data_IF_962027944331
#
_entry.id   IF_962027944331
#
_cell.length_a   1.000
_cell.length_b   1.000
_cell.length_c   1.000
_cell.angle_alpha   90.00
_cell.angle_beta   90.00
_cell.angle_gamma   90.00
#
_symmetry.space_group_name_H-M   'P 1'
#
loop_
_entity.id
_entity.type
_entity.pdbx_description
1 polymer ?
#
# COMPACT_ATOMS: atom_id res chain seq x y z
N UNK A 1 3.51 -2.21 -33.07
CA UNK A 1 2.98 -1.97 -31.14
C UNK A 1 4.17 -2.85 -30.61
N UNK A 2 4.06 -4.15 -30.54
CA UNK A 2 4.71 -4.84 -29.36
C UNK A 2 6.42 -4.41 -29.06
N UNK A 3 6.80 -4.13 -30.06
CA UNK A 3 8.08 -3.89 -29.85
C UNK A 3 8.64 -2.80 -29.50
N UNK A 4 7.56 -1.62 -29.00
CA UNK A 4 7.60 -0.47 -28.63
C UNK A 4 7.37 -0.64 -27.06
N UNK A 5 6.22 -1.65 -26.78
CA UNK A 5 5.94 -2.30 -25.07
C UNK A 5 6.74 -2.61 -24.95
N UNK A 6 7.70 -3.91 -25.25
CA UNK A 6 9.18 -4.44 -25.02
C UNK A 6 10.16 -3.10 -24.45
N UNK A 7 10.06 -2.15 -25.11
CA UNK A 7 11.03 -0.73 -24.90
C UNK A 7 10.98 -0.74 -23.39
N UNK A 8 12.60 0.06 -22.90
CA UNK A 8 12.32 0.54 -21.74
C UNK A 8 11.24 1.86 -21.27
N UNK A 9 11.31 2.26 -21.97
CA UNK A 9 9.98 3.38 -22.28
C UNK A 9 9.22 2.86 -21.84
N UNK A 10 8.32 2.14 -23.28
CA UNK A 10 7.14 1.26 -22.97
C UNK A 10 6.72 1.09 -21.74
N UNK A 11 7.48 0.27 -20.89
CA UNK A 11 7.20 -0.86 -19.77
C UNK A 11 7.11 0.15 -18.51
N UNK A 12 8.17 1.34 -18.77
CA UNK A 12 7.64 2.34 -17.67
C UNK A 12 6.67 3.11 -17.73
N UNK A 13 6.28 3.65 -18.68
CA UNK A 13 4.91 4.03 -19.11
C UNK A 13 3.56 3.05 -18.51
N UNK A 14 3.88 1.56 -18.48
CA UNK A 14 2.69 1.27 -18.68
C UNK A 14 2.31 0.92 -16.82
N UNK A 15 3.65 0.63 -16.35
CA UNK A 15 4.02 0.67 -14.75
C UNK A 15 3.43 1.74 -14.07
N UNK A 16 4.05 3.03 -14.77
CA UNK A 16 3.27 4.49 -14.17
C UNK A 16 1.51 4.50 -14.57
N UNK A 17 0.89 4.14 -15.53
CA UNK A 17 -0.34 4.32 -15.73
C UNK A 17 -1.29 3.28 -14.61
N UNK A 18 -0.80 1.99 -14.88
CA UNK A 18 -1.10 0.88 -13.82
C UNK A 18 -0.99 1.74 -12.13
N UNK A 19 -0.24 2.28 -11.66
CA UNK A 19 -0.28 3.47 -10.65
C UNK A 19 -1.30 4.26 -10.37
N UNK A 20 -0.87 4.71 -11.25
CA UNK A 20 -2.06 6.09 -11.47
C UNK A 20 -3.57 5.55 -11.77
N UNK A 21 -3.56 4.81 -12.15
CA UNK A 21 -4.59 3.92 -12.34
C UNK A 21 -5.40 3.54 -11.02
N UNK A 22 -4.55 2.58 -10.47
CA UNK A 22 -5.21 2.27 -8.52
C UNK A 22 -5.15 3.30 -7.81
N UNK A 23 -3.86 4.10 -7.47
CA UNK A 23 -4.93 6.07 -7.21
C UNK A 23 -6.19 6.67 -7.56
N UNK A 24 -6.07 6.50 -8.83
CA UNK A 24 -7.76 6.81 -9.38
C UNK A 24 -9.08 5.98 -9.10
N UNK A 25 -8.46 5.11 -9.08
CA UNK A 25 -9.65 4.28 -8.97
C UNK A 25 -9.96 4.32 -7.39
N UNK A 26 -9.60 4.17 -6.58
CA UNK A 26 -9.25 4.27 -4.97
C UNK A 26 -9.54 5.90 -4.98
N UNK A 27 -9.74 6.89 -5.20
CA UNK A 27 -9.86 8.12 -5.23
C UNK A 27 -11.93 8.53 -5.94
N UNK A 28 -11.79 7.42 -6.80
CA UNK A 28 -13.00 8.30 -7.77
C UNK A 28 -14.13 6.81 -6.76
N UNK A 29 -14.04 6.00 -5.91
CA UNK A 29 -14.72 5.14 -5.05
C UNK A 29 -15.28 5.56 -4.24
N UNK A 30 -16.78 5.62 -4.13
CA UNK A 30 -17.43 7.26 -3.04
C UNK A 30 -17.64 5.96 -1.58
N UNK A 31 -17.03 4.67 -1.60
CA UNK A 31 -16.54 3.57 -0.34
C UNK A 31 -15.92 2.88 -0.25
N UNK A 32 -14.73 2.88 0.79
CA UNK A 32 -13.92 1.57 0.81
C UNK A 32 -14.49 0.15 0.26
N UNK A 33 -14.06 -0.37 -0.83
CA UNK A 33 -14.38 -1.64 -1.10
C UNK A 33 -14.20 -2.49 -0.05
N UNK A 34 -15.31 -3.39 -0.19
CA UNK A 34 -15.69 -4.25 0.86
C UNK A 34 -14.95 -5.99 0.24
N UNK A 35 -13.74 -5.54 -0.22
CA UNK A 35 -12.73 -6.86 -0.31
C UNK A 35 -13.01 -7.50 0.92
N UNK A 36 -13.85 -8.81 0.74
CA UNK A 36 -13.45 -9.86 1.20
C UNK A 36 -13.65 -10.14 2.71
N UNK A 37 -14.25 -10.26 3.15
CA UNK A 37 -14.06 -10.94 4.91
C UNK A 37 -12.31 -11.49 4.91
N UNK A 38 -12.11 -11.05 5.94
CA UNK A 38 -10.26 -11.76 6.20
C UNK A 38 -10.43 -12.92 6.77
N UNK A 39 -10.33 -14.33 5.87
CA UNK A 39 -10.33 -15.46 6.72
C UNK A 39 -9.48 -15.76 7.33
N UNK A 40 -8.29 -14.77 7.45
CA UNK A 40 -7.33 -15.30 8.65
C UNK A 40 -8.11 -14.31 10.35
N UNK A 41 -8.82 -13.50 9.96
CA UNK A 41 -9.57 -13.13 11.12
C UNK A 41 -10.74 -14.21 11.67
N UNK A 42 -11.42 -14.68 10.28
CA UNK A 42 -12.50 -15.72 10.53
C UNK A 42 -11.89 -16.94 11.56
N UNK A 43 -10.85 -17.14 11.06
CA UNK A 43 -10.65 -18.59 11.69
C UNK A 43 -9.77 -18.18 13.11
N UNK A 44 -8.96 -17.38 12.76
CA UNK A 44 -8.47 -17.00 14.17
C UNK A 44 -8.41 -15.95 15.08
N UNK A 45 -9.83 -15.19 14.67
CA UNK A 45 -10.19 -14.31 15.66
C UNK A 45 -9.59 -12.61 16.07
N UNK A 46 -7.93 -13.06 15.34
CA UNK A 46 -7.03 -12.15 15.43
C UNK A 46 -6.57 -11.44 13.92
N UNK A 47 -7.03 -9.80 14.00
CA UNK A 47 -6.40 -8.99 13.20
C UNK A 47 -5.22 -9.41 12.47
N UNK A 48 -4.97 -9.61 11.11
CA UNK A 48 -4.10 -10.44 10.15
C UNK A 48 -3.54 -9.13 10.49
N UNK A 49 -1.87 -8.96 9.80
CA UNK A 49 -1.30 -8.08 9.53
C UNK A 49 -1.17 -6.92 8.64
N UNK A 50 -2.43 -7.43 7.82
CA UNK A 50 -3.09 -6.37 6.36
C UNK A 50 -4.16 -5.78 6.72
N UNK A 51 -4.45 -6.61 7.62
CA UNK A 51 -5.94 -6.17 8.04
C UNK A 51 -6.41 -3.61 8.16
N UNK A 52 -6.70 -3.68 7.32
CA UNK A 52 -7.23 -2.17 7.28
C UNK A 52 -5.94 -1.10 6.51
N UNK A 53 -5.12 -2.02 5.93
CA UNK A 53 -4.41 -1.57 4.48
C UNK A 53 -5.08 -1.02 3.53
N UNK A 54 -6.06 -2.09 2.97
CA UNK A 54 -7.08 -1.02 1.86
C UNK A 54 -8.05 0.29 2.18
N UNK A 55 -8.57 -0.09 3.63
CA UNK A 55 -9.36 1.32 4.20
C UNK A 55 -8.16 2.30 4.70
N UNK A 56 -6.93 2.06 5.22
CA UNK A 56 -5.89 3.29 4.89
C UNK A 56 -5.77 3.65 3.48
N UNK A 57 -5.24 3.01 2.78
CA UNK A 57 -5.07 3.30 1.05
C UNK A 57 -5.88 4.05 0.74
N UNK A 58 -7.32 3.81 0.83
CA UNK A 58 -8.48 4.88 0.16
C UNK A 58 -8.97 5.81 1.07
N UNK A 59 -8.43 5.46 2.45
CA UNK A 59 -8.41 7.26 3.11
C UNK A 59 -7.35 7.88 2.89
N UNK A 60 -5.70 7.49 2.59
CA UNK A 60 -4.83 8.66 2.26
C UNK A 60 -5.07 8.70 0.87
N UNK A 61 -5.73 8.27 -0.50
CA UNK A 61 -6.41 8.64 -1.43
C UNK A 61 -7.54 9.29 -1.77
N UNK A 62 -7.82 9.83 -0.75
CA UNK A 62 -9.27 11.09 -0.16
C UNK A 62 -8.19 12.15 0.37
N UNK A 63 -7.15 12.19 0.88
CA UNK A 63 -6.81 13.11 1.88
C UNK A 63 -6.57 13.51 3.37
N UNK A 64 -7.44 11.98 3.29
CA UNK A 64 -7.78 11.74 4.97
C UNK A 64 -6.82 11.04 5.97
N UNK A 65 -5.34 11.63 5.67
CA UNK A 65 -4.30 11.18 6.22
C UNK A 65 -4.55 10.75 7.64
N UNK A 66 -4.82 11.31 8.43
CA UNK A 66 -4.69 10.81 9.97
C UNK A 66 -5.83 9.83 10.10
N UNK A 67 -6.93 9.53 9.56
CA UNK A 67 -7.91 8.51 9.54
C UNK A 67 -7.13 7.39 8.87
N UNK A 68 -6.32 7.70 7.35
CA UNK A 68 -5.70 6.55 6.95
C UNK A 68 -4.70 5.79 8.09
N UNK A 69 -3.41 6.96 9.21
CA UNK A 69 -3.29 6.25 10.05
C UNK A 69 -3.43 5.57 11.30
N UNK A 70 -4.80 5.91 11.36
CA UNK A 70 -5.42 5.08 12.65
C UNK A 70 -6.08 3.86 12.24
N UNK A 71 -6.33 3.93 10.81
CA UNK A 71 -6.65 1.93 9.97
C UNK A 71 -5.42 1.82 10.04
N UNK A 72 -4.20 2.03 9.33
CA UNK A 72 -3.29 1.61 8.92
C UNK A 72 -1.71 2.13 8.82
N UNK A 73 -0.73 2.39 9.61
CA UNK A 73 0.45 3.33 9.54
C UNK A 73 1.43 3.00 8.42
N UNK A 74 1.58 1.46 8.10
CA UNK A 74 2.05 1.47 6.39
C UNK A 74 1.10 1.64 5.21
N UNK A 75 0.05 1.66 5.36
CA UNK A 75 -1.21 1.96 4.32
C UNK A 75 -0.58 3.78 3.87
N UNK A 76 -0.21 4.72 4.44
CA UNK A 76 0.28 5.65 4.66
C UNK A 76 1.53 5.49 3.52
N UNK A 77 2.40 4.77 4.32
CA UNK A 77 3.77 4.64 3.44
C UNK A 77 3.67 4.05 1.76
N UNK A 78 2.89 2.91 2.19
CA UNK A 78 2.81 2.53 0.74
C UNK A 78 1.84 3.57 0.03
N UNK A 79 1.11 4.31 0.49
CA UNK A 79 0.38 4.85 -0.57
C UNK A 79 1.44 6.27 -1.30
N UNK A 80 2.38 6.58 -0.35
CA UNK A 80 3.40 7.83 -0.38
C UNK A 80 4.46 7.40 -1.57
N UNK A 81 4.66 5.73 -1.41
CA UNK A 81 5.94 4.96 -1.98
C UNK A 81 4.82 4.59 -3.50
N UNK A 82 3.66 4.47 -3.65
CA UNK A 82 3.06 4.52 -5.10
C UNK A 82 2.96 5.82 -6.03
N UNK A 83 2.66 6.71 -4.81
CA UNK A 83 2.53 8.18 -5.04
C UNK A 83 4.00 8.34 -6.05
N UNK A 84 5.09 8.52 -5.40
CA UNK A 84 6.51 8.55 -5.08
C UNK A 84 6.86 7.73 -6.75
N UNK A 85 6.76 6.37 -6.65
CA UNK A 85 7.07 5.77 -7.62
C UNK A 85 6.21 5.78 -9.17
N UNK A 86 5.35 5.95 -9.53
CA UNK A 86 4.47 6.45 -10.31
C UNK A 86 5.18 8.25 -10.89
N UNK A 87 5.22 8.98 -10.22
CA UNK A 87 6.31 9.93 -10.19
C UNK A 87 7.59 9.62 -11.20
N UNK A 88 8.41 9.17 -10.43
CA UNK A 88 9.56 8.42 -10.67
C UNK A 88 9.52 8.07 -12.09
N UNK A 89 8.46 7.07 -12.28
CA UNK A 89 9.04 6.28 -13.34
C UNK A 89 8.03 7.13 -14.67
N UNK A 90 6.99 8.15 -14.53
CA UNK A 90 6.67 8.78 -15.77
C UNK A 90 7.66 9.88 -15.89
N UNK A 91 8.48 10.31 -15.13
CA UNK A 91 9.58 10.77 -15.21
C UNK A 91 11.03 10.00 -15.92
N UNK A 92 10.98 8.91 -15.86
CA UNK A 92 11.86 7.78 -16.70
C UNK A 92 11.49 7.68 -17.78
N UNK A 93 10.25 7.83 -17.87
CA UNK A 93 9.31 7.34 -19.54
C UNK A 93 9.80 8.68 -20.42
N UNK A 94 9.54 9.70 -19.76
CA UNK A 94 9.83 11.02 -20.80
C UNK A 94 11.11 11.69 -20.68
N UNK A 95 12.10 11.32 -19.91
CA UNK A 95 13.67 11.51 -20.20
C UNK A 95 14.04 10.82 -20.52
N UNK A 96 13.74 9.41 -20.54
CA UNK A 96 14.50 8.35 -20.93
C UNK A 96 15.54 7.79 -19.75
N UNK A 97 16.09 8.36 -18.88
CA UNK A 97 17.09 8.64 -17.87
C UNK A 97 16.73 7.24 -16.71
N UNK A 98 17.55 6.52 -16.36
CA UNK A 98 16.89 5.54 -15.19
C UNK A 98 17.52 6.42 -14.00
N UNK A 99 16.02 6.60 -13.47
CA UNK A 99 16.19 7.66 -12.07
C UNK A 99 16.41 6.62 -10.55
N UNK A 100 15.54 5.44 -10.85
CA UNK A 100 15.45 4.49 -10.09
C UNK A 100 16.26 3.56 -10.71
N UNK A 101 17.53 3.50 -9.91
CA UNK A 101 18.40 2.39 -10.17
C UNK A 101 18.61 1.48 -9.04
N UNK A 102 17.23 0.33 -8.60
CA UNK A 102 18.03 -0.16 -7.96
C UNK A 102 18.45 -1.65 -7.94
N UNK A 103 19.66 -1.98 -6.94
CA UNK A 103 20.10 -2.81 -7.09
C UNK A 103 19.65 -4.07 -6.52
N UNK A 104 19.56 -5.22 -6.72
CA UNK A 104 18.85 -6.52 -6.43
C UNK A 104 19.34 -6.51 -4.77
N UNK A 105 20.19 -6.16 -4.25
CA UNK A 105 20.87 -6.27 -2.57
C UNK A 105 19.55 -5.20 -2.30
N UNK A 106 19.83 -3.71 -2.56
CA UNK A 106 18.82 -2.81 -2.41
C UNK A 106 17.44 -3.17 -2.12
N UNK A 107 17.24 -3.65 -3.29
CA UNK A 107 15.32 -4.17 -3.66
C UNK A 107 15.25 -5.28 -2.44
N UNK A 108 15.83 -6.11 -2.18
CA UNK A 108 15.73 -7.33 -1.07
C UNK A 108 15.76 -6.74 0.16
N UNK A 109 16.86 -5.54 0.32
CA UNK A 109 17.01 -5.37 1.82
C UNK A 109 15.22 -4.35 2.31
N UNK A 110 15.01 -3.35 1.18
CA UNK A 110 13.76 -2.77 1.44
C UNK A 110 12.56 -3.79 1.70
N UNK A 111 12.90 -4.64 0.50
CA UNK A 111 11.46 -5.71 0.83
C UNK A 111 11.64 -6.46 2.90
N UNK A 112 12.89 -6.67 2.98
CA UNK A 112 12.92 -7.34 4.10
C UNK A 112 12.45 -6.26 5.34
N UNK A 113 12.87 -5.20 5.19
CA UNK A 113 12.93 -4.11 6.21
C UNK A 113 11.16 -3.70 6.06
N UNK A 114 10.70 -3.75 4.71
CA UNK A 114 9.08 -3.27 4.51
C UNK A 114 8.34 -4.49 5.40
N UNK A 115 8.52 -5.64 5.71
CA UNK A 115 8.10 -6.81 5.91
C UNK A 115 8.44 -6.99 7.55
N UNK A 116 9.44 -6.77 7.89
CA UNK A 116 9.91 -6.35 9.07
C UNK A 116 9.09 -5.39 9.49
N UNK A 117 8.69 -4.33 9.21
CA UNK A 117 8.33 -3.23 9.93
C UNK A 117 6.20 -2.94 9.90
N UNK A 118 5.65 -4.65 8.67
CA UNK A 118 4.62 -4.87 9.28
C UNK A 118 4.32 -5.85 9.79
N UNK A 119 5.07 -6.17 10.07
CA UNK A 119 5.38 -7.76 11.66
C UNK A 119 5.26 -7.05 12.74
N UNK A 120 6.67 -6.05 13.05
CA UNK A 120 6.36 -5.04 13.69
C UNK A 120 5.12 -4.13 14.23
N UNK A 121 4.34 -3.50 13.38
CA UNK A 121 3.31 -3.34 13.72
C UNK A 121 2.03 -3.80 13.89
N UNK A 122 2.18 -5.01 13.07
CA UNK A 122 0.63 -6.31 13.81
C UNK A 122 1.26 -6.69 15.42
N UNK A 123 2.44 -6.69 15.88
CA UNK A 123 3.40 -6.94 17.12
C UNK A 123 2.78 -5.97 18.00
N UNK A 124 2.69 -4.67 17.69
CA UNK A 124 2.31 -3.77 18.75
C UNK A 124 0.96 -3.84 18.91
N UNK A 125 -0.24 -4.35 17.82
CA UNK A 125 -1.55 -3.85 17.65
C UNK A 125 -2.30 -4.94 18.36
N UNK A 126 -1.51 -6.35 18.29
CA UNK A 126 -1.75 -7.54 19.43
C UNK A 126 -1.52 -7.10 20.78
N UNK A 127 -0.15 -6.45 21.25
CA UNK A 127 0.06 -5.74 22.35
C UNK A 127 -1.25 -4.81 22.92
N UNK A 128 -1.67 -4.03 21.92
CA UNK A 128 -3.07 -2.97 22.56
C UNK A 128 -4.03 -3.71 22.49
N UNK A 129 -4.48 -4.45 22.18
CA UNK A 129 -5.40 -4.73 22.07
C UNK A 129 -5.42 -5.99 23.15
N UNK A 130 -4.89 -6.62 23.48
CA UNK A 130 -4.48 -7.45 24.43
C UNK A 130 -4.11 -6.79 25.85
N UNK A 131 -3.10 -6.03 25.89
CA UNK A 131 -2.57 -5.20 27.06
C UNK A 131 -3.38 -3.83 27.27
N UNK A 132 -4.30 -3.40 26.65
CA UNK A 132 -5.18 -1.97 27.21
C UNK A 132 -6.56 -2.71 26.87
N UNK A 133 -7.02 -3.29 26.56
CA UNK A 133 -8.62 -3.69 25.93
C UNK A 133 -9.18 -2.54 25.32
N UNK A 134 -8.58 -2.17 24.32
CA UNK A 134 -8.72 -0.98 23.52
C UNK A 134 -9.30 -1.52 22.65
N UNK A 135 -10.52 -1.56 21.78
CA UNK A 135 -11.39 -1.60 20.78
C UNK A 135 -10.57 -0.89 19.60
N UNK A 136 -9.98 -1.45 19.01
CA UNK A 136 -9.10 -0.89 17.85
C UNK A 136 -10.76 -0.43 16.66
N UNK A 137 -10.57 0.64 15.95
CA UNK A 137 -11.94 0.71 15.17
C UNK A 137 -11.90 -0.13 13.71
N UNK A 138 -10.88 -1.00 14.10
CA UNK A 138 -11.21 -2.39 12.97
C UNK A 138 -12.54 -3.09 13.57
N UNK A 139 -12.66 -3.50 14.83
CA UNK A 139 -13.68 -4.77 15.56
C UNK A 139 -15.00 -3.38 15.26
N UNK A 140 -15.28 -2.70 15.43
CA UNK A 140 -17.16 -1.73 15.10
C UNK A 140 -17.49 -1.97 13.44
N UNK A 141 -16.69 -2.81 12.98
CA UNK A 141 -17.26 -2.85 11.05
C UNK A 141 -17.23 -4.48 11.03
N UNK A 142 -17.94 -5.39 11.85
CA UNK A 142 -18.21 -6.52 11.76
C UNK A 142 -19.85 -6.62 11.51
#
# INVERSE_FOLDING_TARGET
MAKWLLSFRGQRLIAALVLFGTITWMAFLSQPPKLWQCMFHKFSGLPCPSCGMTRSLFAAAHGRFKEAFSWHPMGVVLFAAEVGGALALSLEAMTGKRLLRFNGRAMRTILIALMVCLLLCWVIRLCIIFGMKIPLPIYGLV
#
